data_IF_581858923567
#
_entry.id   IF_581858923567
#
_cell.length_a   1.000
_cell.length_b   1.000
_cell.length_c   1.000
_cell.angle_alpha   90.00
_cell.angle_beta   90.00
_cell.angle_gamma   90.00
#
_symmetry.space_group_name_H-M   'P 1'
#
loop_
_entity.id
_entity.type
_entity.pdbx_description
1 polymer ?
#
# COMPACT_ATOMS: atom_id res chain seq x y z
N UNK A 1 -18.16 63.12 -33.46
CA UNK A 1 -18.31 63.68 -32.23
C UNK A 1 -19.00 62.27 -31.26
N UNK A 2 -18.36 62.09 -30.15
CA UNK A 2 -19.01 61.24 -29.47
C UNK A 2 -20.12 61.26 -28.59
N UNK A 3 -21.09 60.17 -28.63
CA UNK A 3 -21.61 59.50 -27.32
C UNK A 3 -22.14 58.68 -27.55
N UNK A 4 -21.96 57.51 -26.89
CA UNK A 4 -22.25 56.11 -26.81
C UNK A 4 -23.69 55.45 -25.73
N UNK A 5 -24.27 54.74 -26.42
CA UNK A 5 -24.86 53.44 -25.08
C UNK A 5 -26.08 52.66 -25.90
N UNK A 6 -25.72 51.57 -25.54
CA UNK A 6 -26.94 50.46 -25.24
C UNK A 6 -27.70 49.89 -26.14
N UNK A 7 -27.55 48.03 -26.51
CA UNK A 7 -28.72 47.15 -25.95
C UNK A 7 -28.02 45.97 -26.61
N UNK A 8 -28.07 45.44 -25.83
CA UNK A 8 -28.64 43.49 -26.65
C UNK A 8 -27.77 42.62 -27.33
N UNK A 9 -27.35 41.67 -27.03
CA UNK A 9 -28.02 40.11 -27.73
C UNK A 9 -27.36 39.65 -28.70
N UNK A 10 -26.72 38.97 -29.11
CA UNK A 10 -27.36 37.61 -28.85
C UNK A 10 -26.06 36.35 -29.17
N UNK A 11 -26.36 35.49 -28.20
CA UNK A 11 -25.62 34.24 -28.43
C UNK A 11 -24.72 33.49 -29.22
N UNK A 12 -23.15 33.46 -28.50
CA UNK A 12 -22.97 32.58 -28.91
C UNK A 12 -22.42 31.16 -27.68
N UNK A 13 -23.38 30.41 -27.59
CA UNK A 13 -22.85 29.02 -26.75
C UNK A 13 -21.33 28.62 -27.26
N UNK A 14 -20.46 28.81 -26.48
CA UNK A 14 -18.92 28.71 -26.26
C UNK A 14 -18.81 26.95 -25.75
N UNK A 15 -19.51 26.25 -26.21
CA UNK A 15 -19.12 24.53 -25.70
C UNK A 15 -18.00 24.73 -24.42
N UNK A 16 -18.30 24.29 -23.72
CA UNK A 16 -17.00 24.12 -22.43
C UNK A 16 -16.80 22.62 -22.48
N UNK A 17 -16.13 21.76 -22.72
CA UNK A 17 -15.96 20.59 -22.56
C UNK A 17 -15.18 20.09 -23.37
N UNK A 18 -13.89 19.15 -23.20
CA UNK A 18 -13.69 18.07 -22.30
C UNK A 18 -12.13 18.08 -21.93
N UNK A 19 -11.39 19.42 -21.58
CA UNK A 19 -9.86 19.46 -21.44
C UNK A 19 -9.84 18.82 -19.60
N UNK A 20 -10.47 19.05 -19.15
CA UNK A 20 -10.84 18.33 -17.97
C UNK A 20 -10.90 16.70 -17.55
N UNK A 21 -11.75 16.23 -18.77
CA UNK A 21 -11.72 14.57 -18.49
C UNK A 21 -10.49 14.23 -18.98
N UNK A 22 -9.58 14.79 -19.91
CA UNK A 22 -8.78 13.93 -21.17
C UNK A 22 -7.30 14.41 -19.84
N UNK A 23 -7.93 15.42 -19.24
CA UNK A 23 -5.90 15.47 -18.27
C UNK A 23 -6.65 14.77 -17.24
N UNK A 24 -7.27 13.98 -16.42
CA UNK A 24 -7.87 13.16 -15.40
C UNK A 24 -7.45 11.83 -16.04
N UNK A 25 -7.82 11.16 -17.02
CA UNK A 25 -7.71 9.98 -17.98
C UNK A 25 -5.87 9.98 -18.50
N UNK A 26 -5.44 11.10 -19.02
CA UNK A 26 -3.72 10.96 -19.13
C UNK A 26 -3.30 10.73 -17.90
N UNK A 27 -3.76 11.26 -16.28
CA UNK A 27 -3.07 11.16 -15.26
C UNK A 27 -2.82 9.33 -14.80
N UNK A 28 -4.16 8.57 -14.95
CA UNK A 28 -4.47 7.25 -14.74
C UNK A 28 -3.56 6.60 -15.97
N UNK A 29 -3.19 7.16 -17.13
CA UNK A 29 -3.10 6.45 -18.25
C UNK A 29 -1.29 6.24 -18.21
N UNK A 30 -1.05 7.20 -17.54
CA UNK A 30 0.65 7.17 -17.25
C UNK A 30 1.43 6.85 -16.38
N UNK A 31 0.76 6.04 -15.52
CA UNK A 31 1.92 5.30 -14.57
C UNK A 31 1.63 6.38 -13.01
N UNK A 32 0.99 7.40 -12.77
CA UNK A 32 0.80 8.06 -11.99
C UNK A 32 0.61 7.49 -10.80
N UNK A 33 0.96 6.88 -9.78
CA UNK A 33 0.08 6.45 -8.36
C UNK A 33 0.02 7.82 -7.57
N UNK A 34 -1.46 8.26 -7.35
CA UNK A 34 -1.86 9.15 -6.69
C UNK A 34 -2.31 9.08 -5.32
N UNK A 35 -1.77 9.07 -4.54
CA UNK A 35 -1.66 9.22 -2.81
C UNK A 35 -3.21 9.66 -2.26
N UNK A 36 -4.17 9.39 -2.10
CA UNK A 36 -5.41 10.12 -1.41
C UNK A 36 -5.98 9.40 -0.55
N UNK A 37 -6.40 10.00 0.74
CA UNK A 37 -7.60 9.75 1.76
C UNK A 37 -8.50 10.55 1.71
N UNK A 38 -9.05 11.13 0.35
CA UNK A 38 -10.09 12.16 0.33
C UNK A 38 -11.50 11.72 1.20
N UNK A 39 -11.79 12.05 2.19
CA UNK A 39 -13.01 12.02 2.40
C UNK A 39 -13.06 10.54 3.62
N UNK A 40 -12.07 9.77 3.79
CA UNK A 40 -11.53 8.54 4.58
C UNK A 40 -10.96 9.20 5.49
N UNK A 41 -9.66 10.42 5.69
CA UNK A 41 -9.02 10.74 6.64
C UNK A 41 -9.28 11.68 7.91
N UNK A 42 -10.78 11.22 8.48
CA UNK A 42 -11.45 12.00 9.62
C UNK A 42 -10.49 11.33 11.05
N UNK A 43 -10.04 12.43 11.24
CA UNK A 43 -9.61 12.58 13.15
C UNK A 43 -9.98 12.20 14.14
N UNK A 44 -9.53 12.03 15.57
CA UNK A 44 -10.34 11.83 16.30
C UNK A 44 -10.93 12.70 16.94
N UNK A 45 -10.46 13.81 16.52
CA UNK A 45 -11.16 15.47 17.03
C UNK A 45 -12.67 15.46 16.71
N UNK A 46 -12.67 14.95 15.54
CA UNK A 46 -14.07 14.79 14.55
C UNK A 46 -14.93 13.43 15.06
N UNK A 47 -14.26 12.53 14.99
CA UNK A 47 -14.92 11.34 15.46
C UNK A 47 -14.25 10.54 16.09
N UNK A 48 -13.83 10.25 17.44
CA UNK A 48 -13.23 9.52 18.25
C UNK A 48 -13.71 7.70 17.85
N UNK A 49 -12.75 6.72 18.42
CA UNK A 49 -13.17 5.13 17.91
C UNK A 49 -13.80 4.42 18.87
N UNK A 50 -14.78 3.83 18.19
CA UNK A 50 -15.96 3.13 19.18
C UNK A 50 -15.62 1.78 19.06
N UNK A 51 -14.65 1.24 18.27
CA UNK A 51 -15.09 -0.40 18.46
C UNK A 51 -15.02 -0.84 19.39
N UNK A 52 -14.52 -2.29 19.53
CA UNK A 52 -13.89 -3.02 20.88
C UNK A 52 -12.81 -2.75 21.77
N UNK A 53 -12.70 -3.23 22.62
CA UNK A 53 -11.67 -3.10 23.40
C UNK A 53 -10.55 -4.44 22.52
N UNK A 54 -9.28 -4.00 22.97
CA UNK A 54 -7.96 -4.93 22.38
C UNK A 54 -8.53 -6.18 22.34
N UNK A 55 -8.51 -7.48 21.35
CA UNK A 55 -8.52 -8.52 21.32
C UNK A 55 -7.68 -8.88 20.03
N UNK A 56 -7.02 -9.86 20.44
CA UNK A 56 -6.00 -10.76 19.41
C UNK A 56 -6.74 -11.30 18.39
N UNK A 57 -6.20 -11.35 17.07
CA UNK A 57 -7.07 -11.88 15.89
C UNK A 57 -6.90 -13.10 16.48
N UNK A 58 -8.58 -13.83 16.20
CA UNK A 58 -8.44 -15.01 16.18
C UNK A 58 -8.19 -16.23 15.17
N UNK A 59 -7.75 -17.03 15.79
CA UNK A 59 -6.31 -17.92 14.98
C UNK A 59 -7.31 -18.82 13.85
N UNK A 60 -8.60 -18.79 13.95
CA UNK A 60 -9.44 -19.45 12.94
C UNK A 60 -9.22 -18.06 11.42
N UNK A 61 -9.28 -16.72 11.64
CA UNK A 61 -9.18 -15.95 10.75
C UNK A 61 -7.95 -15.73 10.00
N UNK A 62 -6.69 -16.31 10.08
CA UNK A 62 -5.44 -16.10 9.42
C UNK A 62 -4.92 -17.68 9.47
N UNK A 63 -3.91 -18.54 8.58
CA UNK A 63 -3.05 -19.28 8.39
C UNK A 63 -1.53 -18.95 8.91
N UNK A 64 -1.02 -19.99 9.48
CA UNK A 64 0.74 -19.88 9.44
C UNK A 64 1.51 -19.60 8.58
N UNK A 65 0.57 -19.76 7.34
CA UNK A 65 1.45 -19.49 6.28
C UNK A 65 1.64 -18.02 6.21
N UNK A 66 1.17 -17.19 6.33
CA UNK A 66 0.81 -15.72 6.24
C UNK A 66 1.51 -15.24 7.72
N UNK A 67 1.38 -14.05 7.60
CA UNK A 67 1.82 -13.13 8.68
C UNK A 67 0.89 -11.99 9.28
N UNK A 68 1.20 -11.73 10.49
CA UNK A 68 -0.10 -10.36 11.42
C UNK A 68 0.73 -9.45 11.62
N UNK A 69 0.25 -8.46 10.63
CA UNK A 69 0.98 -7.33 11.36
C UNK A 69 -0.34 -6.43 12.40
N UNK A 70 0.08 -6.02 13.29
CA UNK A 70 -0.66 -5.22 14.78
C UNK A 70 -0.20 -3.77 14.19
N UNK A 71 -1.03 -2.64 14.07
CA UNK A 71 -0.92 -1.41 13.53
C UNK A 71 -1.50 -0.67 14.97
N UNK A 72 -0.62 -0.03 16.17
CA UNK A 72 -1.83 0.87 17.44
C UNK A 72 -0.98 2.21 17.45
N UNK A 73 -2.08 2.83 18.11
CA UNK A 73 -1.74 4.51 18.23
C UNK A 73 -1.92 4.32 20.17
N UNK A 74 -1.02 4.66 20.79
CA UNK A 74 -1.87 4.74 22.04
C UNK A 74 -2.48 6.49 22.38
N UNK A 75 -2.89 6.38 23.23
CA UNK A 75 -3.71 8.01 23.48
C UNK A 75 -2.93 8.97 24.17
N UNK A 76 -2.88 9.86 23.28
CA UNK A 76 -2.80 11.46 23.48
C UNK A 76 -3.35 12.33 23.45
N UNK A 77 -3.04 13.45 23.87
CA UNK A 77 -3.43 14.79 23.79
C UNK A 77 -3.65 15.51 22.26
N UNK A 78 -1.86 15.09 21.78
CA UNK A 78 -1.66 15.28 20.12
C UNK A 78 -2.44 14.41 19.07
N UNK A 79 -2.54 13.39 19.22
CA UNK A 79 -3.46 12.42 18.62
C UNK A 79 -4.75 13.08 18.42
N UNK A 80 -5.68 12.88 20.06
CA UNK A 80 -7.01 13.35 20.04
C UNK A 80 -7.59 14.82 19.39
N UNK A 81 -6.64 15.16 19.58
CA UNK A 81 -6.96 17.23 18.89
C UNK A 81 -6.94 17.18 17.42
N UNK A 82 -6.38 15.69 16.97
CA UNK A 82 -6.04 15.46 14.98
C UNK A 82 -7.56 15.62 14.37
N UNK A 83 -7.79 16.81 13.64
CA UNK A 83 -8.82 16.83 12.84
C UNK A 83 -8.37 15.85 11.34
N UNK A 84 -7.36 15.42 10.58
CA UNK A 84 -6.98 14.30 9.87
C UNK A 84 -6.16 13.61 10.49
N UNK A 85 -6.22 12.19 10.41
CA UNK A 85 -5.70 10.69 10.73
C UNK A 85 -4.81 10.39 9.78
N UNK A 86 -3.36 10.17 10.03
CA UNK A 86 -2.47 10.06 8.73
C UNK A 86 -3.03 8.42 8.54
N UNK A 87 -2.80 8.55 7.35
CA UNK A 87 -2.43 7.05 6.15
C UNK A 87 -1.67 6.00 6.65
N UNK A 88 -2.19 4.71 6.42
CA UNK A 88 -1.13 3.75 5.95
C UNK A 88 -1.43 3.07 4.81
N UNK A 89 -0.31 2.85 4.45
CA UNK A 89 0.14 1.86 2.95
C UNK A 89 0.91 0.95 3.17
N UNK A 90 0.88 -0.21 2.83
CA UNK A 90 1.45 -1.06 2.49
C UNK A 90 1.29 -1.54 1.15
N UNK A 91 3.23 -1.15 0.60
CA UNK A 91 3.17 -2.07 -0.73
C UNK A 91 2.53 -0.96 -1.67
N UNK A 92 2.45 0.24 -1.46
CA UNK A 92 1.74 1.46 -1.87
C UNK A 92 0.28 1.31 -2.08
N UNK A 93 -0.20 0.63 -1.30
CA UNK A 93 -1.58 0.42 -1.55
C UNK A 93 -2.51 0.69 0.16
N UNK A 94 -3.38 1.65 -0.11
CA UNK A 94 -3.89 2.62 1.30
C UNK A 94 -4.86 1.53 1.88
N UNK A 95 -4.86 1.06 2.85
CA UNK A 95 -5.85 0.82 4.06
C UNK A 95 -6.52 1.05 5.01
N UNK A 96 -5.88 2.19 5.59
CA UNK A 96 -6.55 3.23 6.62
C UNK A 96 -5.63 4.38 7.09
N UNK A 97 -6.57 4.79 7.98
CA UNK A 97 -6.26 6.41 8.82
C UNK A 97 -6.31 5.71 10.39
N UNK A 98 -5.11 5.83 10.70
CA UNK A 98 -4.87 5.77 12.08
C UNK A 98 -4.95 6.70 13.19
N UNK A 99 -6.19 6.64 13.66
CA UNK A 99 -6.96 7.77 14.39
C UNK A 99 -6.14 7.32 15.94
N UNK A 100 -6.21 8.43 16.74
CA UNK A 100 -5.94 8.40 18.34
C UNK A 100 -7.10 6.81 18.86
N UNK A 101 -6.11 6.51 20.16
CA UNK A 101 -6.64 5.33 20.82
C UNK A 101 -7.01 4.09 20.05
N UNK A 102 -6.27 4.33 18.91
CA UNK A 102 -6.82 2.84 18.38
C UNK A 102 -5.92 1.49 17.64
N UNK A 103 -6.21 0.60 17.59
CA UNK A 103 -5.39 -0.75 16.51
C UNK A 103 -6.48 -1.43 15.86
N UNK A 104 -5.51 -1.74 14.79
CA UNK A 104 -6.27 -2.73 13.96
C UNK A 104 -4.97 -3.88 13.43
N UNK A 105 -5.36 -4.75 12.66
CA UNK A 105 -4.20 -5.72 11.93
C UNK A 105 -4.66 -5.79 10.52
N UNK A 106 -3.56 -6.54 9.69
CA UNK A 106 -3.40 -6.78 8.44
C UNK A 106 -3.17 -7.83 8.62
N UNK A 107 -3.32 -8.94 7.73
CA UNK A 107 -2.85 -10.64 7.45
C UNK A 107 -2.03 -10.35 6.02
N UNK A 108 -0.91 -10.50 6.16
CA UNK A 108 -0.15 -10.62 4.56
C UNK A 108 0.60 -11.57 4.28
N UNK A 109 1.08 -11.71 3.47
CA UNK A 109 2.21 -12.66 2.81
C UNK A 109 3.35 -12.55 3.12
N UNK A 110 3.88 -13.17 3.56
CA UNK A 110 5.78 -13.81 3.79
C UNK A 110 6.47 -12.80 2.91
N UNK A 111 7.95 -11.68 3.44
CA UNK A 111 8.73 -11.52 2.73
C UNK A 111 8.69 -10.26 2.78
N UNK A 112 9.53 -9.29 2.10
CA UNK A 112 9.36 -7.67 2.21
C UNK A 112 8.07 -6.92 2.30
N UNK A 113 8.03 -6.13 2.73
CA UNK A 113 6.38 -5.72 3.07
C UNK A 113 7.15 -3.89 3.34
N UNK A 114 6.79 -3.24 2.29
CA UNK A 114 6.92 -1.65 2.67
C UNK A 114 5.90 -0.87 3.47
N UNK A 115 5.86 -0.69 3.85
CA UNK A 115 5.18 0.55 5.22
C UNK A 115 5.67 1.66 4.94
N UNK A 116 4.22 2.44 4.39
CA UNK A 116 4.66 3.75 4.69
C UNK A 116 3.33 4.47 5.10
N UNK A 117 3.57 5.67 5.78
CA UNK A 117 2.37 6.41 6.81
C UNK A 117 2.48 8.13 6.60
N UNK A 118 1.80 8.41 5.92
CA UNK A 118 1.43 9.72 4.85
C UNK A 118 0.54 10.41 6.08
N UNK A 119 0.44 11.98 6.32
CA UNK A 119 -0.39 12.85 6.72
C UNK A 119 -0.76 13.65 5.40
N UNK A 120 -2.00 13.48 5.44
CA UNK A 120 -3.04 13.83 4.32
C UNK A 120 -3.03 15.51 4.67
N UNK A 121 -3.24 15.95 3.28
CA UNK A 121 -3.72 17.78 3.56
C UNK A 121 -5.38 17.51 2.68
N UNK A 122 -6.14 17.83 3.06
CA UNK A 122 -7.59 17.96 2.73
C UNK A 122 -7.40 16.77 1.90
N UNK A 123 -7.31 15.47 2.52
CA UNK A 123 -7.01 13.99 1.82
C UNK A 123 -5.97 13.79 0.40
N UNK A 124 -5.41 15.04 0.12
CA UNK A 124 -4.32 14.98 -0.31
C UNK A 124 -2.59 14.70 0.00
N UNK A 125 -2.05 13.28 -0.58
CA UNK A 125 -1.05 12.96 0.51
C UNK A 125 0.52 12.77 -0.70
N UNK A 126 0.02 12.90 -1.79
CA UNK A 126 1.61 12.68 -2.65
C UNK A 126 0.94 12.31 -4.44
N UNK A 127 2.02 12.40 -4.72
CA UNK A 127 1.89 12.03 -6.14
C UNK A 127 3.08 11.20 -6.48
N UNK A 128 3.16 9.66 -7.36
CA UNK A 128 4.72 9.06 -7.88
C UNK A 128 5.18 9.79 -6.27
N UNK A 129 6.80 9.41 -6.58
CA UNK A 129 7.92 9.34 -4.97
C UNK A 129 8.01 10.89 -4.42
N UNK A 130 6.46 11.74 -4.65
CA UNK A 130 6.77 12.75 -4.00
C UNK A 130 5.35 12.91 -2.70
N UNK A 131 5.43 12.57 -1.85
CA UNK A 131 4.80 13.13 -0.33
C UNK A 131 4.72 14.10 0.27
N UNK A 132 3.89 14.82 0.66
CA UNK A 132 2.83 16.04 0.80
C UNK A 132 3.71 16.24 2.33
N UNK A 133 3.52 14.72 3.34
CA UNK A 133 4.24 15.16 4.87
C UNK A 133 4.28 13.23 4.77
N UNK A 134 5.61 12.70 4.56
CA UNK A 134 5.65 11.45 4.94
C UNK A 134 6.35 11.26 6.30
N UNK A 135 5.62 10.48 7.53
CA UNK A 135 5.73 10.21 8.97
C UNK A 135 6.46 9.37 8.68
N UNK A 136 6.65 7.89 8.20
CA UNK A 136 7.56 6.79 7.83
C UNK A 136 7.36 6.41 6.61
N UNK A 137 8.57 5.90 6.45
CA UNK A 137 9.22 4.99 5.40
C UNK A 137 9.88 3.64 5.93
N UNK A 138 9.48 2.44 5.79
CA UNK A 138 10.41 1.29 6.29
C UNK A 138 9.67 0.17 5.01
N UNK A 139 10.92 -1.07 5.00
CA UNK A 139 10.85 -1.95 4.94
C UNK A 139 11.12 -3.36 5.93
N UNK A 140 10.01 -3.51 6.38
CA UNK A 140 9.54 -5.06 6.64
C UNK A 140 10.09 -6.56 6.34
N UNK A 141 10.52 -7.25 6.74
CA UNK A 141 11.20 -8.55 6.16
C UNK A 141 9.68 -8.98 7.19
N UNK A 142 9.25 -10.03 6.87
CA UNK A 142 7.87 -10.89 7.71
C UNK A 142 7.77 -12.36 7.37
N UNK A 143 7.87 -12.77 8.68
CA UNK A 143 8.44 -14.48 8.57
C UNK A 143 6.85 -15.03 8.05
N UNK A 144 6.21 -16.35 7.86
CA UNK A 144 5.86 -17.05 7.89
C UNK A 144 5.18 -16.86 9.53
N UNK A 145 4.07 -17.20 9.77
CA UNK A 145 3.55 -16.99 11.43
C UNK A 145 3.96 -16.23 12.27
N UNK A 146 4.99 -15.35 11.81
CA UNK A 146 5.08 -13.88 12.74
C UNK A 146 4.13 -13.00 12.62
N UNK A 147 3.82 -12.73 13.97
CA UNK A 147 3.15 -11.31 14.51
C UNK A 147 3.79 -10.50 15.05
N UNK A 148 3.61 -9.42 14.58
CA UNK A 148 4.72 -7.81 14.62
C UNK A 148 3.52 -6.90 14.93
N UNK A 149 4.18 -5.79 15.75
CA UNK A 149 3.53 -5.13 16.67
C UNK A 149 4.21 -3.50 15.94
N UNK A 150 3.80 -2.56 15.05
CA UNK A 150 3.64 -1.44 14.81
C UNK A 150 3.33 -0.10 16.07
N UNK A 151 3.90 0.60 16.60
CA UNK A 151 3.21 1.05 17.49
C UNK A 151 3.53 2.65 16.36
N UNK A 152 2.56 3.31 16.97
CA UNK A 152 2.75 4.99 16.24
C UNK A 152 2.09 5.58 17.75
N UNK A 153 3.52 6.42 17.77
CA UNK A 153 3.43 7.83 18.12
C UNK A 153 4.08 8.89 18.09
N UNK A 154 3.55 10.12 17.94
CA UNK A 154 4.93 11.29 17.49
C UNK A 154 4.96 12.35 18.89
N UNK A 155 4.24 11.74 19.88
CA UNK A 155 4.56 12.72 20.87
C UNK A 155 5.68 11.56 22.06
N UNK A 156 5.65 10.51 22.02
CA UNK A 156 6.37 9.42 22.60
C UNK A 156 7.42 8.20 22.44
N UNK A 157 8.53 7.93 22.56
CA UNK A 157 9.02 6.68 21.63
C UNK A 157 8.68 5.77 22.99
N UNK A 158 8.94 4.70 22.86
CA UNK A 158 8.74 3.41 23.54
C UNK A 158 9.81 3.18 24.68
N UNK A 159 9.61 2.85 25.49
CA UNK A 159 10.85 2.77 26.46
C UNK A 159 12.11 1.36 25.79
N UNK A 160 11.63 0.38 24.86
CA UNK A 160 12.22 -0.44 24.85
C UNK A 160 12.38 -0.60 23.11
N UNK A 161 13.67 -1.04 22.30
CA UNK A 161 13.68 -1.01 21.14
C UNK A 161 13.49 -1.73 20.63
N UNK A 162 13.12 -2.63 19.67
CA UNK A 162 12.66 -3.86 18.88
C UNK A 162 14.48 -4.92 18.88
N UNK A 163 14.68 -5.82 19.55
CA UNK A 163 16.45 -6.31 19.57
C UNK A 163 16.52 -6.47 18.86
N UNK A 164 16.11 -6.86 17.69
CA UNK A 164 16.61 -7.92 16.32
C UNK A 164 16.79 -6.74 15.40
N UNK A 165 16.55 -5.44 15.55
CA UNK A 165 16.51 -4.62 14.47
C UNK A 165 17.76 -3.60 14.75
N UNK A 166 18.39 -3.19 13.78
CA UNK A 166 19.67 -2.31 13.41
C UNK A 166 19.17 -0.85 14.12
N UNK A 167 19.81 -0.18 14.80
CA UNK A 167 19.64 1.10 15.42
C UNK A 167 19.60 2.32 14.68
N UNK A 168 19.52 2.27 13.70
CA UNK A 168 19.28 3.21 12.45
C UNK A 168 17.99 2.53 11.10
N UNK A 169 17.70 1.71 11.90
CA UNK A 169 16.37 0.62 10.84
C UNK A 169 15.40 2.01 10.84
N UNK A 170 14.45 2.31 10.46
CA UNK A 170 13.33 3.55 9.98
C UNK A 170 12.54 2.98 10.96
N UNK A 171 12.29 1.27 11.60
CA UNK A 171 11.29 0.68 12.73
C UNK A 171 11.88 1.24 13.93
N UNK A 172 13.03 1.38 13.96
CA UNK A 172 13.87 1.24 15.13
C UNK A 172 13.60 2.87 16.04
N UNK A 173 13.40 3.72 15.03
CA UNK A 173 13.34 4.72 15.20
C UNK A 173 12.47 5.83 14.63
N UNK A 174 12.22 7.17 15.09
CA UNK A 174 10.89 8.03 14.40
C UNK A 174 9.39 7.54 15.14
N UNK A 175 8.19 7.68 14.51
CA UNK A 175 7.09 7.75 14.90
C UNK A 175 6.37 6.74 14.54
N UNK A 176 6.70 5.89 13.96
CA UNK A 176 6.01 4.16 13.64
C UNK A 176 7.61 3.49 14.00
N UNK A 177 7.02 2.49 14.73
CA UNK A 177 8.51 1.59 15.63
C UNK A 177 8.04 0.34 15.56
N UNK A 178 8.52 -0.80 15.38
CA UNK A 178 8.54 -2.17 15.84
C UNK A 178 8.73 -2.25 17.26
N UNK A 179 7.48 -3.40 17.73
CA UNK A 179 8.30 -3.39 19.39
C UNK A 179 7.62 -4.67 19.58
N UNK A 180 8.57 -5.44 20.79
CA UNK A 180 8.33 -6.74 21.04
C UNK A 180 6.94 -6.88 21.52
N UNK A 181 6.42 -8.18 21.61
CA UNK A 181 4.95 -8.79 21.75
C UNK A 181 4.55 -8.34 23.25
N UNK A 182 5.91 -8.50 24.22
CA UNK A 182 5.95 -8.52 25.25
C UNK A 182 5.22 -6.58 25.86
N UNK A 183 6.43 -5.61 25.23
CA UNK A 183 6.71 -4.92 24.72
C UNK A 183 4.51 -4.21 24.61
N UNK A 184 4.57 -4.50 23.34
CA UNK A 184 3.03 -4.01 23.32
C UNK A 184 1.98 -4.40 23.89
N UNK A 185 1.64 -5.82 24.90
CA UNK A 185 1.21 -6.22 25.72
C UNK A 185 1.10 -5.05 27.16
N UNK A 186 1.82 -4.36 27.29
CA UNK A 186 1.86 -3.57 28.80
C UNK A 186 0.46 -2.71 29.08
N UNK A 187 0.32 -2.54 29.55
CA UNK A 187 -1.32 -2.04 30.05
C UNK A 187 -1.79 -0.44 29.73
N UNK A 188 -0.57 0.11 28.87
CA UNK A 188 -1.26 1.91 28.57
C UNK A 188 -0.41 1.60 26.93
N UNK A 189 -0.73 0.38 26.29
CA UNK A 189 0.01 0.32 24.55
C UNK A 189 -0.86 -0.83 24.35
N UNK A 190 -0.85 -1.49 23.78
CA UNK A 190 -2.03 -1.85 22.49
C UNK A 190 -3.60 -2.67 23.51
N UNK A 191 -3.38 -2.91 24.28
CA UNK A 191 -4.24 -3.79 25.18
C UNK A 191 -5.18 -2.39 25.49
N UNK A 192 -4.76 -1.10 25.61
CA UNK A 192 -5.50 0.39 25.92
C UNK A 192 -6.34 0.45 25.12
N UNK A 193 -6.34 0.35 23.93
CA UNK A 193 -6.65 0.55 22.48
C UNK A 193 -8.09 0.39 22.02
N UNK A 194 -8.46 0.45 21.22
CA UNK A 194 -10.06 0.29 20.83
C UNK A 194 -9.54 -0.17 19.39
N UNK A 195 -10.72 -1.55 18.62
CA UNK A 195 -10.72 -1.78 17.32
C UNK A 195 -10.72 -0.03 16.49
N UNK A 196 -10.27 0.05 15.68
CA UNK A 196 -10.44 0.82 14.55
C UNK A 196 -11.38 0.60 13.72
N UNK A 197 -12.77 0.58 13.86
CA UNK A 197 -14.00 0.36 13.04
C UNK A 197 -13.91 1.44 11.92
N UNK A 198 -14.36 0.93 10.64
CA UNK A 198 -14.86 0.98 9.31
C UNK A 198 -16.37 1.84 9.55
N UNK A 199 -16.59 2.84 9.36
CA UNK A 199 -18.07 3.44 9.31
C UNK A 199 -18.21 4.96 8.42
N UNK A 200 -19.28 5.47 8.17
CA UNK A 200 -19.71 6.74 7.20
C UNK A 200 -18.79 7.84 7.13
N UNK A 201 -18.16 8.24 8.62
CA UNK A 201 -17.70 9.13 8.35
C UNK A 201 -16.21 8.79 8.42
N UNK A 202 -15.64 7.68 8.75
CA UNK A 202 -14.33 6.92 8.82
C UNK A 202 -14.17 5.82 7.99
N UNK A 203 -14.27 5.38 6.71
CA UNK A 203 -14.01 4.57 6.43
C UNK A 203 -12.90 3.54 6.19
N UNK A 204 -12.67 2.50 6.27
CA UNK A 204 -11.35 2.06 6.23
C UNK A 204 -11.40 0.36 5.71
N UNK A 205 -9.89 0.38 5.73
CA UNK A 205 -9.93 -1.51 5.35
C UNK A 205 -9.27 -2.42 6.75
N UNK A 206 -9.68 -1.73 7.72
CA UNK A 206 -9.08 -2.61 9.20
C UNK A 206 -9.26 -3.69 9.16
N UNK A 207 -8.77 -4.12 9.84
CA UNK A 207 -9.22 -6.28 10.38
C UNK A 207 -8.91 -7.18 9.08
N UNK A 208 -8.76 -6.95 8.27
CA UNK A 208 -8.24 -7.79 6.92
C UNK A 208 -7.11 -8.51 6.20
N UNK A 209 -7.54 -9.35 5.80
CA UNK A 209 -6.64 -10.09 5.32
C UNK A 209 -6.21 -9.28 3.85
N UNK A 210 -5.13 -9.22 3.02
CA UNK A 210 -4.68 -8.68 2.12
C UNK A 210 -3.88 -9.08 1.49
N UNK A 211 -3.34 -10.84 1.93
CA UNK A 211 -2.44 -11.89 1.15
C UNK A 211 -2.75 -11.87 -0.42
N UNK A 212 -4.17 -11.83 -0.71
CA UNK A 212 -4.93 -12.01 -2.14
C UNK A 212 -3.78 -10.28 -2.89
N UNK A 213 -4.10 -9.68 -2.43
CA UNK A 213 -3.21 -8.50 -2.98
C UNK A 213 -2.22 -7.99 -2.99
N UNK A 214 -1.62 -8.70 -2.25
CA UNK A 214 -0.33 -8.88 -1.29
C UNK A 214 0.23 -9.88 -2.94
N UNK A 215 -0.21 -10.84 -3.47
CA UNK A 215 0.23 -11.67 -4.20
C UNK A 215 0.67 -10.89 -5.35
N UNK A 216 -0.61 -10.56 -6.07
CA UNK A 216 0.15 -9.50 -6.82
C UNK A 216 0.81 -8.56 -7.43
N UNK A 217 1.26 -7.58 -6.07
CA UNK A 217 2.07 -7.01 -6.06
C UNK A 217 3.80 -7.63 -5.65
N UNK A 218 3.51 -8.96 -5.43
CA UNK A 218 4.75 -9.56 -4.94
C UNK A 218 5.20 -10.24 -6.56
N UNK A 219 4.05 -10.54 -7.53
CA UNK A 219 4.73 -10.54 -8.53
C UNK A 219 5.12 -9.97 -9.70
N UNK A 220 4.30 -8.53 -9.51
CA UNK A 220 4.99 -7.44 -10.54
C UNK A 220 6.51 -7.03 -9.88
N UNK A 221 6.67 -7.16 -8.76
CA UNK A 221 8.02 -6.60 -8.28
C UNK A 221 8.66 -7.69 -8.57
N UNK A 222 8.87 -9.59 -8.47
CA UNK A 222 9.34 -9.98 -8.97
C UNK A 222 9.76 -10.21 -10.77
N UNK A 223 8.18 -9.81 -11.35
CA UNK A 223 8.69 -9.66 -12.70
C UNK A 223 9.80 -8.32 -12.79
N UNK A 224 9.83 -7.14 -12.31
CA UNK A 224 10.84 -6.41 -12.32
C UNK A 224 12.16 -6.79 -12.02
N UNK A 225 12.01 -7.18 -10.87
CA UNK A 225 13.52 -7.85 -10.74
C UNK A 225 13.88 -8.70 -11.70
N UNK A 226 13.44 -9.59 -12.39
CA UNK A 226 13.86 -10.11 -13.61
C UNK A 226 14.29 -10.10 -14.66
N UNK A 227 13.15 -9.17 -14.89
CA UNK A 227 13.65 -8.24 -16.19
C UNK A 227 15.11 -6.97 -15.78
N UNK A 228 15.06 -6.81 -14.85
CA UNK A 228 16.21 -6.16 -14.68
C UNK A 228 17.82 -6.94 -14.30
N UNK A 229 17.45 -8.18 -13.66
CA UNK A 229 18.54 -9.61 -14.02
C UNK A 229 18.62 -10.05 -15.62
N UNK A 230 17.66 -10.08 -16.46
CA UNK A 230 17.54 -10.10 -17.87
C UNK A 230 18.44 -9.41 -18.76
N UNK A 231 18.18 -8.04 -18.35
CA UNK A 231 19.18 -6.95 -19.12
C UNK A 231 20.61 -6.71 -18.25
N UNK A 232 20.96 -7.23 -17.58
CA UNK A 232 22.36 -7.46 -16.69
C UNK A 232 23.12 -8.42 -17.52
N UNK A 233 22.38 -9.67 -17.53
CA UNK A 233 22.48 -11.34 -18.22
C UNK A 233 23.26 -10.60 -19.87
N UNK A 234 21.99 -9.92 -20.47
CA UNK A 234 22.31 -9.54 -22.00
C UNK A 234 23.59 -8.76 -22.30
N UNK A 235 23.55 -7.80 -21.49
CA UNK A 235 25.03 -6.99 -21.33
C UNK A 235 26.11 -7.53 -21.48
N UNK A 236 25.88 -8.57 -20.19
CA UNK A 236 27.33 -9.35 -20.05
C UNK A 236 27.46 -10.04 -21.23
N UNK A 237 26.32 -10.95 -21.62
CA UNK A 237 26.93 -11.44 -23.25
C UNK A 237 27.13 -10.91 -24.17
N UNK A 238 26.54 -9.06 -24.41
CA UNK A 238 27.46 -8.59 -25.64
C UNK A 238 28.74 -8.48 -25.11
N UNK A 239 29.35 -7.95 -23.74
CA UNK A 239 30.70 -7.74 -23.48
C UNK A 239 31.39 -9.58 -23.96
N UNK A 240 30.72 -10.14 -24.04
CA UNK A 240 31.45 -11.20 -24.25
C UNK A 240 31.49 -11.86 -26.05
N UNK A 241 30.66 -10.82 -26.45
CA UNK A 241 30.28 -11.20 -28.39
C UNK A 241 29.48 -12.41 -28.24
N UNK A 242 29.10 -12.94 -27.51
CA UNK A 242 27.79 -14.11 -27.66
C UNK A 242 26.56 -14.01 -27.68
N UNK A 243 26.33 -12.28 -27.79
CA UNK A 243 25.00 -12.03 -28.20
C UNK A 243 24.99 -11.54 -29.95
N UNK A 244 23.85 -11.81 -30.56
CA UNK A 244 23.73 -10.94 -32.03
C UNK A 244 22.81 -9.87 -32.17
N UNK A 245 23.59 -8.80 -32.50
CA UNK A 245 22.60 -7.76 -31.93
C UNK A 245 21.69 -7.07 -33.27
N UNK A 246 20.57 -6.18 -33.04
CA UNK A 246 19.36 -6.34 -33.84
C UNK A 246 20.08 -6.26 -35.25
N UNK A 247 19.05 -6.70 -36.37
CA UNK A 247 19.42 -6.11 -37.74
C UNK A 247 18.91 -4.59 -37.69
N UNK A 248 19.58 -4.09 -39.12
CA UNK A 248 19.11 -2.26 -38.67
C UNK A 248 17.55 -2.43 -39.05
N UNK A 249 17.24 -2.97 -39.81
CA UNK A 249 15.85 -2.85 -40.47
C UNK A 249 14.76 -3.91 -39.57
N UNK A 250 15.08 -4.55 -38.59
CA UNK A 250 14.65 -4.95 -37.40
C UNK A 250 15.00 -4.69 -36.09
N UNK A 251 15.08 -3.06 -35.86
CA UNK A 251 15.33 -3.13 -34.02
C UNK A 251 15.02 -3.68 -33.32
N UNK A 252 14.18 -4.89 -32.76
CA UNK A 252 13.30 -5.07 -32.03
C UNK A 252 14.08 -7.02 -31.93
N UNK A 253 14.94 -7.07 -32.96
CA UNK A 253 15.21 -8.55 -32.54
C UNK A 253 16.37 -7.95 -32.09
N UNK A 254 17.02 -9.26 -31.70
CA UNK A 254 18.32 -9.37 -30.90
C UNK A 254 18.29 -11.01 -30.04
N UNK A 255 18.80 -11.81 -30.34
CA UNK A 255 19.20 -13.00 -30.36
C UNK A 255 20.71 -13.69 -29.19
N UNK A 256 20.33 -13.72 -28.03
CA UNK A 256 21.68 -14.93 -27.15
C UNK A 256 22.07 -15.97 -27.97
N UNK A 257 23.43 -16.21 -28.11
CA UNK A 257 23.64 -17.51 -28.36
C UNK A 257 23.34 -18.53 -27.41
N UNK A 258 23.25 -18.59 -26.33
CA UNK A 258 22.42 -18.79 -24.88
C UNK A 258 21.39 -19.07 -24.75
N UNK A 259 20.45 -19.40 -24.18
CA UNK A 259 19.25 -19.36 -23.23
C UNK A 259 19.53 -18.58 -21.92
N UNK A 260 18.98 -17.81 -21.60
CA UNK A 260 19.12 -16.71 -20.75
C UNK A 260 18.73 -17.78 -19.60
N UNK A 261 19.55 -17.39 -17.94
CA UNK A 261 19.22 -18.20 -16.60
C UNK A 261 17.24 -17.04 -16.42
N UNK A 262 17.58 -15.78 -16.80
CA UNK A 262 16.33 -15.08 -16.48
C UNK A 262 15.43 -15.64 -17.22
N UNK A 263 15.30 -15.93 -18.45
CA UNK A 263 14.00 -16.28 -19.45
C UNK A 263 13.43 -16.97 -18.61
N UNK A 264 14.18 -18.34 -18.46
CA UNK A 264 13.26 -19.25 -17.59
C UNK A 264 12.63 -19.19 -15.97
N UNK A 265 13.66 -18.11 -15.26
CA UNK A 265 12.82 -17.52 -14.00
C UNK A 265 11.44 -17.02 -14.59
N UNK A 266 11.52 -16.15 -15.23
CA UNK A 266 10.21 -15.28 -16.10
C UNK A 266 9.30 -16.44 -16.68
N UNK A 267 9.58 -17.07 -17.59
CA UNK A 267 8.59 -18.22 -17.91
C UNK A 267 7.86 -19.09 -16.50
N UNK A 268 8.92 -19.15 -15.55
CA UNK A 268 8.37 -20.41 -14.45
C UNK A 268 7.21 -19.21 -13.40
N UNK A 269 7.45 -17.97 -13.57
CA UNK A 269 7.12 -17.28 -12.64
C UNK A 269 5.61 -17.00 -13.20
N UNK A 270 5.38 -16.24 -14.58
CA UNK A 270 4.28 -16.49 -15.36
C UNK A 270 3.88 -17.99 -15.07
N UNK A 271 3.64 -19.07 -15.54
CA UNK A 271 3.07 -20.50 -14.68
C UNK A 271 2.58 -20.22 -14.06
N UNK A 272 3.66 -19.79 -12.82
CA UNK A 272 3.21 -20.26 -11.06
C UNK A 272 1.95 -19.05 -10.59
N UNK A 273 2.06 -17.92 -11.51
CA UNK A 273 1.16 -16.52 -10.98
C UNK A 273 -0.29 -16.86 -12.25
N UNK A 274 0.11 -17.74 -13.15
CA UNK A 274 -1.27 -18.17 -14.28
C UNK A 274 -1.57 -19.83 -13.41
N UNK A 275 -1.46 -20.50 -12.62
CA UNK A 275 -1.83 -21.26 -11.69
C UNK A 275 -2.47 -21.02 -10.45
N UNK A 276 -2.10 -19.77 -10.02
CA UNK A 276 -2.77 -19.15 -8.76
C UNK A 276 -4.06 -18.20 -9.52
N UNK A 277 -3.97 -17.82 -10.53
CA UNK A 277 -5.48 -17.11 -11.03
C UNK A 277 -6.47 -18.30 -11.21
N UNK A 278 -6.05 -19.31 -11.92
CA UNK A 278 -7.09 -20.10 -11.88
C UNK A 278 -7.37 -20.84 -10.23
N UNK A 279 -6.44 -21.23 -9.89
CA UNK A 279 -7.09 -21.10 -8.11
C UNK A 279 -8.14 -20.28 -7.46
N UNK A 280 -8.18 -18.89 -7.62
CA UNK A 280 -8.76 -17.56 -7.51
C UNK A 280 -10.22 -18.22 -8.38
N UNK A 281 -10.07 -18.09 -9.52
CA UNK A 281 -11.26 -18.56 -10.47
C UNK A 281 -12.11 -19.72 -9.59
N UNK A 282 -11.55 -20.67 -9.80
CA UNK A 282 -12.01 -21.95 -9.01
C UNK A 282 -12.94 -21.72 -7.92
N UNK A 283 -12.29 -20.76 -6.78
CA UNK A 283 -12.97 -20.33 -5.76
C UNK A 283 -14.21 -19.30 -5.91
N UNK A 284 -14.03 -18.57 -6.66
CA UNK A 284 -14.91 -17.71 -6.68
C UNK A 284 -16.09 -18.89 -7.22
N UNK A 285 -15.82 -19.42 -8.31
CA UNK A 285 -17.03 -20.55 -9.03
C UNK A 285 -17.65 -21.16 -8.12
N UNK A 286 -16.26 -21.61 -6.97
CA UNK A 286 -17.40 -22.77 -5.93
C UNK A 286 -18.29 -21.63 -5.07
N UNK A 287 -17.61 -20.42 -4.61
CA UNK A 287 -18.37 -19.65 -3.88
C UNK A 287 -20.00 -19.28 -4.39
N UNK A 288 -19.85 -19.03 -6.10
CA UNK A 288 -20.99 -18.11 -7.04
C UNK A 288 -22.30 -19.10 -6.87
N UNK A 289 -21.82 -20.82 -7.04
CA UNK A 289 -22.71 -21.88 -6.89
C UNK A 289 -23.07 -22.12 -6.22
N UNK A 290 -22.45 -21.88 -5.07
CA UNK A 290 -23.39 -22.04 -3.61
C UNK A 290 -24.72 -20.74 -3.63
N UNK A 291 -24.69 -19.99 -4.50
CA UNK A 291 -26.17 -18.64 -4.32
C UNK A 291 -26.86 -18.64 -4.78
N UNK A 292 -27.46 -20.07 -5.36
CA UNK A 292 -28.47 -20.70 -6.46
C UNK A 292 -29.61 -21.70 -5.50
N UNK A 293 -30.26 -21.46 -4.22
CA UNK A 293 -31.44 -21.41 -3.56
C UNK A 293 -32.02 -20.13 -3.21
N UNK A 294 -33.04 -19.80 -4.02
CA UNK A 294 -34.50 -19.70 -3.77
C UNK A 294 -35.32 -19.75 -4.94
#
# INVERSE_FOLDING_TARGET
MNVPACFSAFFRLRVVWPFGLLAAFAVFASGCTVYQSIGKSTGSFLHPVSGPDFQPIDSDLWDREHAVLYFYRPDSRWAADEIEAPSVYIDDSHYFNIRNDSYTWLVVNPGERHIAMRRPLLGLEGLNSFSLSLIADATLEVEPGGVYYLRYSEVSEPAETYPELEADHPLARGDLQLVSPEYAMKAQEIVATRFLNSDLLAPNHAGTSIVEAGEDVDYERRLALLEEEREIEIERLEREGRYRPAPWYWPFGGEPDVALEADRKLEKLEKDYALLEKERERREAEESDGWWFF
#
